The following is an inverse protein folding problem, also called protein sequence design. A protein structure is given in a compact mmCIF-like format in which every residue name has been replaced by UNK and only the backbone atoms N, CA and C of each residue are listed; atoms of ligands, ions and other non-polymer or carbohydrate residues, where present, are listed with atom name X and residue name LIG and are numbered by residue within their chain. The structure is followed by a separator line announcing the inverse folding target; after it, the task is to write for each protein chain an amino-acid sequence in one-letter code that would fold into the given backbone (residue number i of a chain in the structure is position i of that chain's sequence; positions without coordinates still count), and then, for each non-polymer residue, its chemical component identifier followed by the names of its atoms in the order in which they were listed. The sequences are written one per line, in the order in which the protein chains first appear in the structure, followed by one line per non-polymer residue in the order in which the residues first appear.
data_IF_612585091800
#
_entry.id   IF_612585091800
#
_cell.length_a   1.000
_cell.length_b   1.000
_cell.length_c   1.000
_cell.angle_alpha   90.00
_cell.angle_beta   90.00
_cell.angle_gamma   90.00
#
_symmetry.space_group_name_H-M   'P 1'
#
loop_
_entity.id
_entity.type
_entity.pdbx_description
1 polymer ?
#
# COMPACT_ATOMS: atom_id res chain seq x y z
N UNK A 1 -2.85 -0.31 28.50
CA UNK A 1 -1.47 0.06 29.04
C UNK A 1 -1.01 0.96 27.97
N UNK A 2 0.00 1.90 28.08
CA UNK A 2 0.61 2.53 26.58
C UNK A 2 2.08 1.96 26.57
N UNK A 3 1.97 1.81 25.60
CA UNK A 3 3.58 1.31 25.33
C UNK A 3 4.10 2.53 24.44
N UNK A 4 4.88 3.15 24.99
CA UNK A 4 5.73 4.46 25.29
C UNK A 4 6.86 3.57 24.21
N UNK A 5 7.42 4.18 23.29
CA UNK A 5 7.58 3.84 22.21
C UNK A 5 9.33 4.46 22.63
N UNK A 6 9.86 3.50 22.20
CA UNK A 6 11.55 3.58 22.30
C UNK A 6 11.93 4.31 20.74
N UNK A 7 12.87 5.31 20.70
CA UNK A 7 13.15 6.14 19.70
C UNK A 7 13.09 6.02 18.67
N UNK A 8 13.49 4.66 18.13
CA UNK A 8 13.63 3.95 17.08
C UNK A 8 13.12 2.33 17.01
N UNK A 9 11.61 2.45 17.26
CA UNK A 9 10.75 1.11 17.04
C UNK A 9 9.56 2.09 16.55
N UNK A 10 8.74 1.34 15.62
CA UNK A 10 7.42 1.41 14.79
C UNK A 10 6.89 1.50 16.33
N UNK A 11 5.54 1.69 16.50
CA UNK A 11 4.33 1.41 17.32
C UNK A 11 4.08 -0.27 17.31
N UNK A 12 3.60 -0.40 16.01
CA UNK A 12 3.16 -2.07 15.50
C UNK A 12 4.67 -3.00 16.15
N UNK A 13 5.51 -2.99 16.08
CA UNK A 13 6.77 -3.63 16.61
C UNK A 13 6.88 -3.54 18.61
N UNK A 14 6.72 -2.19 18.99
CA UNK A 14 6.17 -2.04 20.41
C UNK A 14 5.37 -2.79 20.65
N UNK A 15 3.92 -3.19 20.45
CA UNK A 15 3.27 -3.82 20.66
C UNK A 15 3.21 -5.59 20.44
N UNK A 16 3.72 -5.90 19.10
CA UNK A 16 4.46 -7.09 19.21
C UNK A 16 5.02 -8.02 20.13
N UNK A 17 6.16 -6.66 20.53
CA UNK A 17 7.13 -7.44 21.78
C UNK A 17 6.39 -7.42 22.81
N UNK A 18 4.86 -6.48 23.18
CA UNK A 18 4.74 -7.22 24.02
C UNK A 18 3.73 -8.16 24.15
N UNK A 19 3.49 -8.34 22.91
CA UNK A 19 2.16 -9.48 23.16
C UNK A 19 2.83 -10.96 23.09
N UNK A 20 4.23 -10.72 22.45
CA UNK A 20 5.24 -11.72 22.65
C UNK A 20 5.92 -11.85 24.24
N UNK A 21 5.97 -11.09 25.25
CA UNK A 21 6.39 -10.93 26.16
C UNK A 21 5.53 -11.77 27.58
N UNK A 22 4.03 -11.26 26.84
CA UNK A 22 2.88 -11.67 27.49
C UNK A 22 2.04 -13.29 27.26
N UNK A 23 2.68 -13.74 26.13
CA UNK A 23 2.06 -14.69 25.48
C UNK A 23 2.91 -15.91 26.11
N UNK A 24 3.95 -15.21 26.64
CA UNK A 24 5.00 -16.14 27.86
C UNK A 24 4.21 -16.56 29.20
N UNK A 25 3.48 -15.85 29.56
CA UNK A 25 2.69 -16.06 30.34
C UNK A 25 1.06 -16.70 30.85
N UNK A 26 0.93 -17.74 31.15
CA UNK A 26 -0.52 -18.65 31.36
C UNK A 26 -1.08 -17.91 32.01
N UNK A 27 -2.45 -17.19 31.00
CA UNK A 27 -3.43 -16.59 32.14
C UNK A 27 -3.48 -15.44 32.19
N UNK A 28 -2.48 -14.62 31.59
CA UNK A 28 -2.85 -13.08 31.28
C UNK A 28 -3.32 -13.07 29.93
N UNK A 29 -4.50 -11.95 29.67
CA UNK A 29 -5.12 -11.65 28.16
C UNK A 29 -4.80 -10.34 28.18
N UNK A 30 -4.38 -9.71 27.19
CA UNK A 30 -3.65 -8.47 26.92
C UNK A 30 -5.01 -7.65 26.18
N UNK A 31 -5.66 -6.97 26.53
CA UNK A 31 -6.72 -6.29 25.79
C UNK A 31 -5.88 -4.73 25.43
N UNK A 32 -5.87 -4.52 24.21
CA UNK A 32 -5.44 -3.09 23.89
C UNK A 32 -6.72 -1.72 23.74
N UNK A 33 -6.46 -1.10 24.39
CA UNK A 33 -7.44 0.12 24.24
C UNK A 33 -7.04 1.65 24.13
N UNK A 34 -7.92 2.23 23.85
CA UNK A 34 -7.48 3.58 22.85
C UNK A 34 -6.48 3.58 21.31
N UNK A 35 -5.95 4.20 21.48
CA UNK A 35 -4.72 4.48 20.10
C UNK A 35 -4.76 2.94 19.44
N UNK A 36 -4.18 1.99 20.43
CA UNK A 36 -3.24 1.26 20.08
C UNK A 36 -4.46 0.55 19.35
N UNK A 37 -5.48 0.41 19.92
CA UNK A 37 -6.80 -0.39 18.90
C UNK A 37 -7.16 0.03 17.67
N UNK A 38 -7.30 1.54 17.92
CA UNK A 38 -7.56 2.02 16.32
C UNK A 38 -6.25 1.68 15.28
N UNK A 39 -4.98 1.68 16.05
CA UNK A 39 -3.82 1.87 14.69
C UNK A 39 -3.88 -0.08 14.55
N UNK A 40 -4.08 -0.99 15.24
CA UNK A 40 -4.58 -2.18 14.90
C UNK A 40 -5.33 -2.26 14.05
N UNK A 41 -6.84 -1.81 14.02
CA UNK A 41 -7.50 -1.23 12.85
C UNK A 41 -7.87 -0.78 11.89
N UNK A 42 -7.23 0.27 11.80
CA UNK A 42 -7.36 0.96 10.75
C UNK A 42 -5.71 0.70 10.01
N UNK A 43 -5.02 0.22 10.32
CA UNK A 43 -4.30 -0.73 9.21
C UNK A 43 -4.74 -2.07 8.25
N UNK A 44 -6.05 -2.55 8.79
CA UNK A 44 -6.42 -3.52 8.44
C UNK A 44 -7.43 -2.53 7.81
N UNK A 45 -8.07 -1.56 7.65
CA UNK A 45 -9.49 -1.30 7.04
C UNK A 45 -8.61 -0.39 5.60
N UNK A 46 -7.64 0.45 5.69
CA UNK A 46 -6.86 1.13 4.54
C UNK A 46 -6.62 0.00 4.05
N UNK A 47 -6.36 -1.17 3.74
CA UNK A 47 -5.49 -2.36 2.88
C UNK A 47 -7.50 -2.60 1.97
N UNK A 48 -8.22 -2.74 2.51
CA UNK A 48 -9.38 -3.20 2.01
C UNK A 48 -9.77 -1.35 1.37
N UNK A 49 -9.50 -0.56 1.47
CA UNK A 49 -10.20 0.66 0.88
C UNK A 49 -9.24 0.55 -0.45
N UNK A 50 -7.93 0.72 -0.23
CA UNK A 50 -7.67 0.58 -1.55
C UNK A 50 -7.44 -0.34 -2.23
N UNK A 51 -7.85 -2.02 -2.12
CA UNK A 51 -8.49 -2.91 -3.05
C UNK A 51 -9.53 -2.40 -3.64
N UNK A 52 -10.31 -2.24 -3.13
CA UNK A 52 -11.64 -1.65 -3.60
C UNK A 52 -11.45 -0.43 -4.77
N UNK A 53 -10.67 0.63 -4.26
CA UNK A 53 -10.56 1.46 -5.23
C UNK A 53 -9.53 1.29 -6.25
N UNK A 54 -9.09 0.53 -6.34
CA UNK A 54 -7.91 -0.39 -7.41
C UNK A 54 -8.82 -1.02 -8.05
N UNK A 55 -9.88 -2.06 -7.50
CA UNK A 55 -10.50 -2.81 -8.61
C UNK A 55 -11.79 -1.80 -9.31
N UNK A 56 -12.37 -0.68 -8.47
CA UNK A 56 -12.76 0.36 -8.97
C UNK A 56 -12.77 1.09 -10.29
N UNK A 57 -10.99 1.73 -9.94
CA UNK A 57 -9.88 2.03 -11.49
C UNK A 57 -10.18 1.13 -12.49
N UNK A 58 -9.94 0.01 -11.87
CA UNK A 58 -10.07 -1.48 -13.18
C UNK A 58 -10.97 -1.21 -13.91
N UNK A 59 -12.24 -1.31 -12.94
CA UNK A 59 -13.60 -1.38 -13.84
C UNK A 59 -13.76 -0.23 -14.92
N UNK A 60 -13.44 0.83 -14.54
CA UNK A 60 -13.53 2.57 -14.98
C UNK A 60 -12.79 2.29 -16.02
N UNK A 61 -11.50 2.21 -16.14
CA UNK A 61 -10.67 1.72 -17.39
C UNK A 61 -10.78 0.74 -18.06
N UNK A 62 -11.48 -0.42 -17.71
CA UNK A 62 -11.61 -1.66 -18.42
C UNK A 62 -13.34 -1.11 -19.56
N UNK A 63 -14.24 -0.06 -18.95
CA UNK A 63 -15.72 0.01 -19.60
C UNK A 63 -14.87 1.70 -20.49
N UNK A 64 -14.08 2.15 -19.83
CA UNK A 64 -13.84 3.34 -21.12
C UNK A 64 -12.62 2.66 -21.99
N UNK A 65 -12.00 2.18 -22.03
CA UNK A 65 -11.10 1.55 -23.20
C UNK A 65 -11.88 0.20 -23.77
N UNK A 66 -12.91 0.01 -23.60
CA UNK A 66 -13.80 -1.30 -24.02
C UNK A 66 -12.68 -2.58 -24.03
N UNK A 67 -11.68 -2.71 -23.15
CA UNK A 67 -11.00 -3.82 -23.04
C UNK A 67 -10.32 -4.09 -21.76
N UNK A 68 -9.73 -5.65 -21.36
CA UNK A 68 -9.34 -6.00 -20.80
C UNK A 68 -7.74 -5.68 -20.16
N UNK A 69 -7.09 -5.41 -21.29
CA UNK A 69 -5.74 -5.76 -21.35
C UNK A 69 -4.95 -4.54 -20.88
N UNK A 70 -5.82 -3.23 -21.39
CA UNK A 70 -5.01 -1.75 -21.06
C UNK A 70 -5.02 -1.60 -19.42
N UNK A 71 -6.21 -1.84 -19.06
CA UNK A 71 -6.26 -1.87 -17.01
C UNK A 71 -5.00 -3.09 -16.66
N UNK A 72 -4.93 -4.04 -17.04
CA UNK A 72 -4.22 -4.87 -16.71
C UNK A 72 -2.61 -4.42 -16.50
N UNK A 73 -2.30 -4.27 -17.99
CA UNK A 73 -0.88 -3.76 -18.07
C UNK A 73 -0.42 -2.50 -17.28
N UNK A 74 -1.36 -1.27 -17.16
CA UNK A 74 -1.60 0.01 -15.95
C UNK A 74 -1.51 -0.50 -14.85
N UNK A 75 -2.24 -1.60 -14.14
CA UNK A 75 -1.63 -2.38 -13.14
C UNK A 75 -0.72 -2.93 -12.84
N UNK A 76 -0.07 -3.64 -13.58
CA UNK A 76 1.10 -4.00 -13.29
C UNK A 76 2.38 -2.91 -13.35
N UNK A 77 2.23 -1.66 -13.87
CA UNK A 77 3.27 -0.64 -12.56
C UNK A 77 3.01 -0.49 -11.19
N UNK A 78 1.52 -0.71 -10.33
CA UNK A 78 1.79 -0.56 -9.60
C UNK A 78 2.60 -1.45 -8.44
N UNK A 79 2.74 -2.65 -8.64
CA UNK A 79 4.16 -3.04 -7.54
C UNK A 79 5.33 -2.28 -8.20
N UNK A 80 5.77 -1.87 -9.10
CA UNK A 80 7.01 -0.91 -9.55
C UNK A 80 6.95 -0.12 -8.40
N UNK A 81 6.24 0.82 -8.45
CA UNK A 81 5.83 2.22 -7.54
C UNK A 81 5.73 1.75 -6.17
N UNK A 82 5.49 0.81 -6.11
CA UNK A 82 5.08 0.25 -4.18
C UNK A 82 6.65 -0.02 -3.81
N UNK A 83 7.22 -1.07 -4.29
CA UNK A 83 8.82 -1.56 -4.35
C UNK A 83 10.00 -0.88 -4.57
N UNK A 84 9.72 0.47 -5.03
CA UNK A 84 10.35 0.89 -5.40
C UNK A 84 10.89 2.07 -4.19
N UNK A 85 9.88 2.48 -3.48
CA UNK A 85 9.61 3.17 -2.23
C UNK A 85 9.95 1.97 -1.09
N UNK A 86 9.79 0.96 -0.84
CA UNK A 86 10.23 0.00 0.32
C UNK A 86 11.68 -0.17 0.02
N UNK A 87 12.08 -0.27 -0.88
CA UNK A 87 13.74 -0.42 -1.39
C UNK A 87 14.37 0.78 -0.68
N UNK A 88 13.63 1.86 -1.34
CA UNK A 88 14.54 3.20 -0.79
C UNK A 88 14.26 3.60 0.43
N UNK A 89 13.01 3.33 1.12
CA UNK A 89 12.92 3.31 2.66
C UNK A 89 13.66 2.81 3.27
N UNK A 90 13.99 1.62 2.98
CA UNK A 90 14.91 0.32 3.66
C UNK A 90 16.35 0.91 3.54
N UNK A 91 16.95 1.56 2.28
CA UNK A 91 18.63 1.86 2.71
C UNK A 91 18.09 3.28 3.23
N UNK A 92 17.39 4.13 3.17
CA UNK A 92 17.23 5.29 3.88
C UNK A 92 17.62 5.67 5.30
N UNK A 93 16.80 4.29 5.96
CA UNK A 93 16.30 3.80 7.38
C UNK A 93 15.29 4.66 8.06
N UNK A 94 14.26 4.92 6.50
CA UNK A 94 12.97 5.92 7.10
C UNK A 94 11.76 4.65 7.54
N UNK A 95 11.24 5.15 8.87
CA UNK A 95 10.10 4.56 9.92
C UNK A 95 8.96 3.95 8.54
N UNK A 96 8.18 2.99 8.81
CA UNK A 96 6.90 2.98 8.12
C UNK A 96 5.58 3.49 8.79
N UNK A 97 5.59 5.22 8.58
CA UNK A 97 4.47 5.16 9.38
C UNK A 97 3.71 6.08 8.14
N UNK A 98 2.97 7.04 9.03
CA UNK A 98 1.99 7.44 7.87
C UNK A 98 2.23 8.77 6.97
N UNK A 99 3.63 8.82 6.85
CA UNK A 99 4.19 9.97 5.87
C UNK A 99 4.85 9.00 5.25
N UNK A 100 5.06 7.99 5.11
CA UNK A 100 5.73 6.66 3.87
C UNK A 100 4.29 6.15 3.40
N UNK A 101 3.27 6.09 3.96
CA UNK A 101 1.66 5.63 3.39
C UNK A 101 1.26 6.93 2.07
N UNK A 102 1.57 8.34 2.72
CA UNK A 102 1.42 8.64 1.70
C UNK A 102 2.10 9.57 0.24
N UNK A 103 3.23 9.04 0.66
CA UNK A 103 4.81 8.94 -0.36
C UNK A 103 4.51 7.42 -1.27
N UNK A 104 4.30 6.69 -0.45
CA UNK A 104 3.78 5.32 -1.22
C UNK A 104 2.13 5.83 -2.27
N UNK A 105 1.70 6.24 -1.68
CA UNK A 105 0.50 6.80 -2.63
C UNK A 105 0.58 7.27 -3.62
N UNK A 106 1.35 8.81 -3.41
CA UNK A 106 2.01 9.70 -4.55
C UNK A 106 2.73 9.12 -5.17
N UNK A 107 3.63 8.40 -5.39
CA UNK A 107 4.28 7.58 -6.26
C UNK A 107 3.28 6.30 -6.90
N UNK A 108 2.61 5.96 -6.30
CA UNK A 108 1.77 4.84 -7.24
C UNK A 108 0.94 5.91 -7.99
N UNK A 109 0.54 6.81 -7.54
CA UNK A 109 -0.49 7.76 -8.67
C UNK A 109 0.66 8.11 -9.60
N UNK A 110 1.88 8.62 -9.52
CA UNK A 110 2.60 9.31 -10.76
C UNK A 110 2.96 8.42 -11.36
N UNK A 111 3.15 6.87 -11.20
CA UNK A 111 3.54 5.51 -11.99
C UNK A 111 2.40 5.26 -12.63
N UNK A 112 0.96 5.47 -11.83
CA UNK A 112 0.51 4.71 -12.77
C UNK A 112 -0.33 5.72 -13.94
N UNK A 113 -0.29 7.07 -13.89
CA UNK A 113 -0.51 8.22 -14.98
C UNK A 113 0.59 8.02 -16.06
N UNK A 114 1.97 7.45 -15.75
CA UNK A 114 3.01 7.27 -16.77
C UNK A 114 2.62 5.85 -17.37
N UNK A 115 2.31 4.94 -16.70
CA UNK A 115 1.52 3.09 -17.43
C UNK A 115 0.41 3.79 -18.08
N UNK A 116 -0.39 4.57 -18.16
CA UNK A 116 -1.65 4.94 -18.50
C UNK A 116 -1.16 5.70 -19.97
N UNK A 117 -0.33 6.88 -19.92
CA UNK A 117 0.11 7.15 -20.83
C UNK A 117 0.76 6.39 -22.07
N UNK A 118 2.01 5.52 -21.81
CA UNK A 118 2.58 4.80 -22.39
C UNK A 118 1.63 3.50 -23.07
N UNK A 119 0.11 3.39 -22.18
CA UNK A 119 -0.12 2.12 -22.99
C UNK A 119 -1.56 2.71 -24.46
N UNK A 120 -1.87 3.63 -23.27
CA UNK A 120 -2.42 4.54 -24.51
C UNK A 120 -1.62 4.68 -25.90
N UNK A 121 -1.09 5.41 -25.72
CA UNK A 121 0.60 5.46 -26.66
C UNK A 121 0.33 4.45 -27.71
N UNK A 122 0.81 3.17 -26.80
CA UNK A 122 0.90 1.79 -27.98
C UNK A 122 -0.57 1.45 -28.73
N UNK A 123 -1.45 1.62 -27.68
CA UNK A 123 -3.05 1.52 -28.48
C UNK A 123 -3.03 2.51 -29.58
N UNK A 124 -2.88 3.63 -29.50
CA UNK A 124 -2.86 4.48 -30.66
C UNK A 124 -1.98 4.02 -31.65
N UNK A 125 -0.86 3.62 -31.88
CA UNK A 125 -0.07 2.92 -32.59
C UNK A 125 -0.66 1.63 -33.24
N UNK A 126 -1.26 1.04 -32.46
CA UNK A 126 -1.84 -0.40 -33.07
C UNK A 126 -2.99 -0.38 -34.14
N UNK A 127 -3.50 0.56 -33.58
CA UNK A 127 -4.78 1.01 -34.19
C UNK A 127 -4.51 1.96 -35.68
N UNK A 128 -3.43 2.59 -35.90
CA UNK A 128 -2.81 3.23 -36.91
C UNK A 128 -2.02 2.08 -37.88
N UNK A 129 -2.17 0.92 -37.46
CA UNK A 129 -1.09 -0.55 -38.09
C UNK A 129 0.14 -0.78 -37.98
N UNK A 130 1.05 -0.09 -37.13
CA UNK A 130 2.34 -0.16 -36.78
C UNK A 130 2.04 -1.58 -35.83
N UNK A 131 2.90 -2.44 -36.90
CA UNK A 131 3.24 -3.68 -35.81
C UNK A 131 3.99 -3.31 -35.32
#
# INVERSE_FOLDING_TARGET
MEADRAKDSSSGQAMQDVEALIAEQEGVDVVWSGLSFEEKQSNNQAIWLYLISIGFIFLCLAALYESWSIPTAVLSAIPLGIGGNIIFSYLAGFPNDIYFQIALLTTIGLSCKNAILIVEFASLAQQQGKS
#
